data_IF_825295487226
#
_entry.id   IF_825295487226
#
_cell.length_a   1.000
_cell.length_b   1.000
_cell.length_c   1.000
_cell.angle_alpha   90.00
_cell.angle_beta   90.00
_cell.angle_gamma   90.00
#
_symmetry.space_group_name_H-M   'P 1'
#
loop_
_entity.id
_entity.type
_entity.pdbx_description
1 polymer ?
#
# COMPACT_ATOMS: atom_id res chain seq x y z
N UNK A 1 -19.16 40.47 -67.80
CA UNK A 1 -18.26 40.34 -67.13
C UNK A 1 -18.73 39.65 -65.86
N UNK A 2 -18.40 38.46 -65.63
CA UNK A 2 -18.55 37.12 -64.83
C UNK A 2 -18.09 37.84 -63.41
N UNK A 3 -18.94 37.23 -62.37
CA UNK A 3 -19.14 37.71 -61.05
C UNK A 3 -18.43 36.72 -60.35
N UNK A 4 -18.08 36.52 -59.45
CA UNK A 4 -17.05 35.50 -58.62
C UNK A 4 -17.64 35.24 -57.89
N UNK A 5 -18.43 33.93 -57.11
CA UNK A 5 -19.15 33.77 -55.70
C UNK A 5 -18.19 32.70 -54.99
N UNK A 6 -17.79 33.03 -53.76
CA UNK A 6 -16.86 32.41 -52.73
C UNK A 6 -18.38 31.62 -51.80
N UNK A 7 -18.14 30.35 -51.70
CA UNK A 7 -18.46 29.28 -50.73
C UNK A 7 -18.59 29.57 -49.48
N UNK A 8 -19.21 29.68 -48.82
CA UNK A 8 -19.34 29.81 -46.55
C UNK A 8 -19.71 28.09 -46.67
N UNK A 9 -18.30 27.76 -45.89
CA UNK A 9 -18.45 26.67 -45.63
C UNK A 9 -18.65 26.45 -43.59
N UNK A 10 -19.63 26.54 -42.83
CA UNK A 10 -19.76 26.80 -41.47
C UNK A 10 -19.93 24.85 -41.33
N UNK A 11 -18.88 24.43 -40.22
CA UNK A 11 -18.93 23.35 -39.56
C UNK A 11 -19.34 24.00 -38.46
N UNK A 12 -20.53 22.98 -37.84
CA UNK A 12 -21.36 22.76 -36.75
C UNK A 12 -20.92 21.25 -36.44
N UNK A 13 -19.72 20.69 -34.90
CA UNK A 13 -20.16 19.96 -34.60
C UNK A 13 -20.62 20.52 -33.10
N UNK A 14 -21.55 19.87 -32.68
CA UNK A 14 -22.08 19.31 -31.30
C UNK A 14 -21.99 18.23 -31.32
N UNK A 15 -21.15 17.89 -30.42
CA UNK A 15 -21.59 15.74 -29.90
C UNK A 15 -20.84 15.99 -28.87
N UNK A 16 -21.09 15.65 -27.71
CA UNK A 16 -22.02 15.06 -26.39
C UNK A 16 -20.64 14.57 -25.73
N UNK A 17 -20.77 14.94 -24.07
CA UNK A 17 -20.40 13.92 -22.94
C UNK A 17 -20.94 13.34 -22.86
N UNK A 18 -20.36 11.71 -22.40
CA UNK A 18 -20.22 11.90 -21.07
C UNK A 18 -18.82 10.71 -20.76
N UNK A 19 -18.70 10.88 -19.11
CA UNK A 19 -17.34 10.35 -18.59
C UNK A 19 -17.03 9.20 -19.01
N UNK A 20 -15.49 8.86 -18.99
CA UNK A 20 -14.96 7.58 -18.88
C UNK A 20 -13.92 8.09 -17.63
N UNK A 21 -14.58 7.49 -16.86
CA UNK A 21 -13.60 7.09 -15.39
C UNK A 21 -12.34 6.29 -16.12
N UNK A 22 -11.54 5.83 -16.80
CA UNK A 22 -10.32 5.41 -17.09
C UNK A 22 -9.52 5.05 -15.83
N UNK A 23 -10.19 3.94 -14.83
CA UNK A 23 -9.70 2.80 -14.44
C UNK A 23 -8.56 2.43 -15.27
N UNK A 24 -7.07 3.22 -15.73
CA UNK A 24 -6.09 2.27 -16.36
C UNK A 24 -6.09 0.39 -16.30
N UNK A 25 -6.93 0.15 -16.65
CA UNK A 25 -6.85 -1.24 -17.45
C UNK A 25 -6.24 -1.32 -18.71
N UNK A 26 -5.24 -0.84 -18.57
CA UNK A 26 -3.85 -1.37 -19.48
C UNK A 26 -3.14 -2.72 -19.12
N UNK A 27 -3.82 -3.66 -19.45
CA UNK A 27 -2.44 -4.86 -18.89
C UNK A 27 -2.46 -5.57 -17.13
N UNK A 28 -3.19 -6.78 -17.47
CA UNK A 28 -2.72 -7.64 -15.92
C UNK A 28 -1.51 -7.77 -15.74
N UNK A 29 -0.73 -6.92 -15.67
CA UNK A 29 0.51 -6.86 -15.40
C UNK A 29 0.51 -7.58 -13.42
N UNK A 30 0.95 -8.56 -13.95
CA UNK A 30 1.61 -9.18 -12.81
C UNK A 30 1.76 -8.55 -11.45
N UNK A 31 1.25 -7.62 -11.02
CA UNK A 31 1.13 -6.60 -10.05
C UNK A 31 1.66 -7.77 -8.80
N UNK A 32 3.15 -7.77 -8.46
CA UNK A 32 3.45 -8.84 -7.76
C UNK A 32 3.97 -8.36 -5.81
N UNK A 33 3.68 -8.23 -5.43
CA UNK A 33 3.55 -8.31 -3.50
C UNK A 33 2.71 -6.89 -3.21
N UNK A 34 3.58 -5.71 -3.58
CA UNK A 34 2.66 -4.28 -2.12
C UNK A 34 2.74 -3.02 -3.54
N UNK A 35 1.37 -3.06 -3.79
CA UNK A 35 1.16 -1.98 -5.02
C UNK A 35 0.98 -0.71 -4.35
N UNK A 36 1.63 0.56 -4.82
CA UNK A 36 0.73 1.68 -4.37
C UNK A 36 -0.09 2.13 -5.45
N UNK A 37 -0.78 2.73 -4.17
CA UNK A 37 -2.14 3.16 -4.44
C UNK A 37 -2.05 4.58 -5.01
N UNK A 38 -2.40 5.47 -5.79
CA UNK A 38 -2.45 6.80 -6.39
C UNK A 38 -3.38 7.38 -7.01
N UNK A 39 -4.67 7.02 -5.65
CA UNK A 39 -6.28 7.66 -5.77
C UNK A 39 -6.42 8.30 -4.03
N UNK A 40 -7.63 8.69 -4.19
CA UNK A 40 -8.28 9.54 -3.14
C UNK A 40 -8.94 8.37 -2.46
N UNK A 41 -8.12 8.33 -0.92
CA UNK A 41 -9.06 7.64 0.30
C UNK A 41 -10.83 7.30 0.10
N UNK A 42 -10.77 8.49 -0.22
CA UNK A 42 -12.81 8.44 -0.46
C UNK A 42 -13.15 7.72 -1.62
N UNK A 43 -12.20 7.78 -2.69
CA UNK A 43 -12.91 6.49 -3.61
C UNK A 43 -12.11 5.16 -3.63
N UNK A 44 -11.68 4.60 -2.80
CA UNK A 44 -11.37 3.07 -2.67
C UNK A 44 -12.81 3.05 -1.32
N UNK A 45 -14.09 1.97 -1.90
CA UNK A 45 -15.12 1.71 -1.13
C UNK A 45 -14.96 1.19 0.23
N UNK A 46 -15.85 2.02 1.61
CA UNK A 46 -15.45 1.53 2.94
C UNK A 46 -14.52 1.59 3.64
N UNK A 47 -12.79 2.44 2.71
CA UNK A 47 -11.75 2.66 3.34
C UNK A 47 -12.28 4.15 4.80
N UNK A 48 -12.98 5.19 3.59
CA UNK A 48 -13.21 6.39 4.38
C UNK A 48 -13.98 5.94 5.96
N UNK A 49 -15.12 5.38 6.12
CA UNK A 49 -15.61 4.65 6.95
C UNK A 49 -14.64 3.62 7.92
N UNK A 50 -13.51 3.28 7.64
CA UNK A 50 -12.32 1.97 8.15
C UNK A 50 -12.20 2.67 9.38
N UNK A 51 -12.79 2.77 10.17
CA UNK A 51 -11.96 2.66 11.84
C UNK A 51 -10.48 2.40 12.01
N UNK A 52 -9.73 1.47 11.52
CA UNK A 52 -8.50 0.69 11.62
C UNK A 52 -7.64 1.76 10.82
N UNK A 53 -8.28 2.12 9.68
CA UNK A 53 -7.48 3.46 8.76
C UNK A 53 -7.53 4.55 9.22
N UNK A 54 -9.00 5.32 9.59
CA UNK A 54 -8.63 6.23 10.69
C UNK A 54 -8.09 6.55 11.64
N UNK A 55 -7.87 5.33 12.50
CA UNK A 55 -6.74 5.37 13.72
C UNK A 55 -5.70 5.62 13.23
N UNK A 56 -5.28 5.02 12.12
CA UNK A 56 -3.60 4.73 11.73
C UNK A 56 -3.40 6.30 11.38
N UNK A 57 -3.96 6.71 10.25
CA UNK A 57 -4.03 8.05 9.85
C UNK A 57 -4.33 9.06 10.82
N UNK A 58 -4.78 9.20 11.53
CA UNK A 58 -4.77 10.00 12.56
C UNK A 58 -3.81 11.05 12.89
N UNK A 59 -4.09 12.24 12.25
CA UNK A 59 -2.25 13.26 13.17
C UNK A 59 -1.31 12.82 12.22
N UNK A 60 -1.41 11.84 11.27
CA UNK A 60 0.00 11.46 10.53
C UNK A 60 -0.54 13.15 9.40
N UNK A 61 1.02 13.75 9.11
CA UNK A 61 0.87 14.14 7.99
C UNK A 61 1.38 13.65 6.70
N UNK A 62 1.65 12.63 6.26
CA UNK A 62 1.86 11.51 5.41
C UNK A 62 1.09 10.44 5.76
N UNK A 63 1.05 9.71 4.26
CA UNK A 63 0.85 8.23 4.44
C UNK A 63 0.75 8.01 2.92
N UNK A 64 1.10 7.00 2.80
CA UNK A 64 0.70 6.21 0.74
C UNK A 64 -0.39 5.22 1.54
N UNK A 65 -0.98 4.86 0.38
CA UNK A 65 -2.14 3.62 0.05
C UNK A 65 -1.32 2.27 -0.48
N UNK A 66 -1.40 1.15 -0.44
CA UNK A 66 -1.06 0.42 -1.27
C UNK A 66 -2.05 -1.28 -1.02
N UNK A 67 -1.72 -1.94 -2.14
CA UNK A 67 -2.60 -2.99 -1.88
C UNK A 67 -1.67 -4.31 -2.25
N UNK A 68 -2.08 -5.14 -1.23
CA UNK A 68 -0.80 -6.28 -0.79
C UNK A 68 -1.67 -7.87 -1.13
N UNK A 69 -0.54 -8.68 -2.32
CA UNK A 69 -1.04 -9.88 -2.15
C UNK A 69 -0.27 -10.84 -1.36
N UNK A 70 -0.95 -11.24 -0.30
CA UNK A 70 -0.41 -11.37 1.09
C UNK A 70 0.38 -13.03 0.38
N UNK A 71 -0.05 -13.75 -0.47
CA UNK A 71 0.40 -15.04 -1.19
C UNK A 71 1.83 -15.10 -1.96
N UNK A 72 2.01 -13.94 -2.89
CA UNK A 72 3.11 -13.45 -3.34
C UNK A 72 3.71 -13.05 -2.20
N UNK A 73 3.37 -12.20 -1.20
CA UNK A 73 4.26 -11.23 0.11
C UNK A 73 4.93 -12.26 0.51
N UNK A 74 4.18 -13.48 0.71
CA UNK A 74 4.46 -14.63 1.76
C UNK A 74 5.74 -15.75 1.21
N UNK A 75 5.40 -15.70 -0.11
CA UNK A 75 6.58 -16.51 -1.12
C UNK A 75 7.82 -16.21 -1.12
N UNK A 76 8.06 -14.98 -1.06
CA UNK A 76 9.15 -14.09 -1.30
C UNK A 76 9.73 -13.93 -0.21
N UNK A 77 8.81 -13.79 1.18
CA UNK A 77 9.38 -13.87 2.73
C UNK A 77 9.90 -14.76 2.89
N UNK A 78 9.41 -16.20 2.40
CA UNK A 78 9.74 -17.60 3.00
C UNK A 78 11.23 -18.02 2.04
N UNK A 79 11.36 -17.11 0.96
CA UNK A 79 13.21 -17.16 0.40
C UNK A 79 14.01 -16.04 0.73
N UNK A 80 13.51 -15.32 1.82
CA UNK A 80 14.44 -14.58 2.80
C UNK A 80 14.86 -13.18 1.95
N UNK A 81 14.41 -12.84 0.82
CA UNK A 81 14.45 -11.66 0.28
C UNK A 81 13.00 -11.14 -0.39
N UNK A 82 12.86 -9.99 0.45
CA UNK A 82 11.93 -8.96 -0.10
C UNK A 82 12.06 -7.82 -0.31
N UNK A 83 11.84 -7.14 -1.39
CA UNK A 83 11.77 -5.76 -1.74
C UNK A 83 10.35 -5.28 -1.62
N UNK A 84 10.63 -3.81 -0.89
CA UNK A 84 9.60 -3.41 -0.25
C UNK A 84 9.21 -1.69 -0.73
N UNK A 85 8.43 -1.06 -1.45
CA UNK A 85 8.51 0.58 -1.40
C UNK A 85 7.44 0.89 -0.37
N UNK A 86 8.11 1.95 0.64
CA UNK A 86 7.09 2.48 1.58
C UNK A 86 7.54 3.84 1.49
N UNK A 87 6.46 4.57 1.13
CA UNK A 87 6.79 6.41 0.80
C UNK A 87 7.78 6.41 -0.43
N UNK A 88 7.92 5.70 -1.32
CA UNK A 88 8.61 6.07 -2.24
C UNK A 88 10.46 5.66 -1.56
N UNK A 89 10.54 5.33 -0.60
CA UNK A 89 11.66 4.48 -0.49
C UNK A 89 11.56 2.63 -1.14
N UNK A 90 12.96 2.71 -1.57
CA UNK A 90 13.22 1.00 -1.65
C UNK A 90 13.82 0.48 -0.15
N UNK A 91 13.07 -0.74 -0.06
CA UNK A 91 13.98 -1.28 0.93
C UNK A 91 14.03 -2.75 0.36
N UNK A 92 15.50 -2.99 0.16
CA UNK A 92 15.56 -4.45 -0.13
C UNK A 92 15.71 -5.45 1.32
N UNK A 93 15.18 -6.59 1.74
CA UNK A 93 14.61 -6.88 3.07
C UNK A 93 15.76 -7.96 2.76
N UNK A 94 16.35 -8.31 4.19
CA UNK A 94 17.04 -10.02 3.91
C UNK A 94 16.30 -10.93 5.47
N UNK A 95 15.62 -11.69 5.10
CA UNK A 95 14.64 -12.17 5.78
C UNK A 95 14.69 -13.27 6.46
N UNK A 96 14.37 -13.68 7.40
CA UNK A 96 14.66 -15.13 8.24
C UNK A 96 13.25 -15.19 8.92
N UNK A 97 12.57 -16.73 9.08
CA UNK A 97 11.42 -16.78 9.91
C UNK A 97 11.53 -16.54 11.68
N UNK A 98 11.08 -16.19 11.81
CA UNK A 98 11.06 -15.29 13.61
C UNK A 98 10.43 -16.73 14.15
N UNK A 99 11.21 -17.69 14.69
CA UNK A 99 10.72 -18.58 15.46
C UNK A 99 9.83 -18.88 16.74
N UNK A 100 10.38 -17.49 17.15
CA UNK A 100 9.77 -17.59 18.70
C UNK A 100 8.42 -17.30 18.42
N UNK A 101 8.04 -17.86 18.85
CA UNK A 101 6.23 -18.28 19.25
C UNK A 101 5.50 -18.36 18.68
N UNK A 102 4.30 -19.22 17.92
CA UNK A 102 2.86 -19.66 18.44
C UNK A 102 3.09 -20.70 19.34
N UNK A 103 2.50 -20.34 20.04
CA UNK A 103 1.89 -21.28 21.24
C UNK A 103 1.44 -22.77 20.27
N UNK A 104 1.44 -23.83 20.97
CA UNK A 104 0.41 -24.73 19.67
C UNK A 104 -0.43 -25.12 20.04
N UNK A 105 -1.52 -23.90 19.89
CA UNK A 105 -2.89 -23.89 20.31
C UNK A 105 -3.67 -22.99 18.81
N UNK A 106 -4.03 -24.48 18.18
CA UNK A 106 -4.45 -24.30 16.71
C UNK A 106 -5.22 -23.19 16.17
N UNK A 107 -4.73 -22.40 15.65
CA UNK A 107 -5.80 -21.30 14.51
C UNK A 107 -5.44 -22.18 12.93
N UNK A 108 -6.54 -22.53 12.46
CA UNK A 108 -6.87 -22.98 11.15
C UNK A 108 -6.43 -22.13 9.99
N UNK A 109 -5.70 -20.74 11.02
CA UNK A 109 -4.87 -19.92 10.11
C UNK A 109 -3.55 -19.81 10.19
N UNK A 110 -2.48 -19.69 9.42
CA UNK A 110 -1.60 -19.53 10.28
C UNK A 110 -1.01 -17.87 10.29
N UNK A 111 0.25 -17.83 11.30
CA UNK A 111 0.92 -16.31 11.47
C UNK A 111 1.99 -16.60 10.69
N UNK A 112 2.25 -16.00 10.19
CA UNK A 112 3.77 -15.85 9.79
C UNK A 112 4.36 -14.77 9.76
N UNK A 113 6.04 -15.01 11.03
CA UNK A 113 6.67 -13.94 11.36
C UNK A 113 7.76 -14.22 10.74
N UNK A 114 8.29 -12.90 10.09
CA UNK A 114 10.18 -12.71 9.90
C UNK A 114 10.41 -12.02 10.40
N UNK A 115 11.95 -11.84 10.61
CA UNK A 115 12.80 -11.13 11.34
C UNK A 115 14.11 -10.99 10.45
N UNK A 116 14.82 -9.32 10.43
CA UNK A 116 15.82 -9.32 9.56
C UNK A 116 16.25 -7.96 9.59
N UNK A 117 17.03 -7.51 8.76
CA UNK A 117 17.73 -6.28 8.32
C UNK A 117 17.48 -5.97 6.71
N UNK A 118 17.68 -4.83 6.49
CA UNK A 118 17.73 -3.68 5.22
C UNK A 118 19.58 -4.63 4.39
N UNK A 119 19.42 -4.75 3.26
CA UNK A 119 20.53 -4.99 2.34
C UNK A 119 21.27 -4.04 2.88
N UNK A 120 22.63 -4.10 3.27
CA UNK A 120 23.15 -2.97 3.03
C UNK A 120 24.15 -1.82 3.86
N UNK A 121 22.30 -2.06 4.86
CA UNK A 121 22.39 -0.96 6.17
C UNK A 121 22.70 -1.60 7.15
N UNK A 122 23.85 -1.35 8.11
CA UNK A 122 23.72 -1.27 9.30
C UNK A 122 23.26 -1.23 10.30
N UNK A 123 23.01 -2.67 10.89
CA UNK A 123 22.22 -2.19 12.92
C UNK A 123 20.11 -1.93 12.00
N UNK A 124 20.13 -1.86 10.86
CA UNK A 124 18.87 -2.00 10.37
C UNK A 124 18.01 -3.15 11.02
N UNK A 125 16.99 -3.22 11.06
CA UNK A 125 15.84 -3.57 11.81
C UNK A 125 14.42 -4.22 11.09
N UNK A 126 14.16 -5.38 10.94
CA UNK A 126 12.67 -5.90 10.29
C UNK A 126 12.11 -6.75 11.00
N UNK A 127 10.97 -6.41 10.80
CA UNK A 127 9.79 -6.90 11.24
C UNK A 127 8.55 -7.26 10.51
N UNK A 128 7.94 -8.36 10.04
CA UNK A 128 7.17 -8.66 8.86
C UNK A 128 6.22 -9.95 9.31
N UNK A 129 5.28 -9.63 9.75
CA UNK A 129 4.17 -10.54 10.13
C UNK A 129 2.90 -9.97 8.90
N UNK A 130 2.65 -11.67 8.53
CA UNK A 130 1.57 -12.20 7.45
C UNK A 130 0.85 -13.23 8.30
N UNK A 131 -0.79 -12.62 8.03
CA UNK A 131 -1.68 -14.05 8.00
C UNK A 131 -2.74 -13.69 7.05
N UNK A 132 -3.85 -14.62 7.15
CA UNK A 132 -4.81 -14.38 5.90
C UNK A 132 -5.98 -13.26 6.14
N UNK A 133 -5.13 -12.84 7.35
CA UNK A 133 -6.03 -11.16 7.42
C UNK A 133 -5.05 -10.45 7.81
N UNK A 134 -4.41 -10.14 7.71
CA UNK A 134 -3.20 -8.84 8.06
C UNK A 134 -1.85 -8.80 7.48
N UNK A 135 -0.97 -7.99 7.03
CA UNK A 135 -0.03 -7.97 7.01
C UNK A 135 0.54 -6.40 7.78
N UNK A 136 1.69 -6.51 8.70
CA UNK A 136 2.63 -5.32 9.30
C UNK A 136 3.77 -5.46 8.87
N UNK A 137 4.49 -5.01 8.69
CA UNK A 137 5.78 -4.63 8.49
C UNK A 137 6.17 -3.45 9.50
N UNK A 138 7.34 -2.86 9.78
CA UNK A 138 8.11 -2.50 10.09
C UNK A 138 9.93 -2.10 9.89
N UNK A 139 10.01 -1.52 9.49
CA UNK A 139 11.58 -1.40 9.04
C UNK A 139 12.22 -0.23 9.97
N UNK A 140 13.30 -0.37 10.28
CA UNK A 140 13.71 0.27 11.29
C UNK A 140 15.33 0.59 10.47
N UNK A 141 16.13 1.83 10.27
CA UNK A 141 16.88 2.34 9.52
C UNK A 141 17.24 3.43 10.63
N UNK A 142 18.66 3.03 10.89
CA UNK A 142 18.95 4.45 11.77
C UNK A 142 18.11 5.69 11.47
N UNK A 143 17.60 6.25 13.07
CA UNK A 143 17.16 7.44 13.62
C UNK A 143 15.78 7.31 12.43
N UNK A 144 15.09 6.39 11.94
CA UNK A 144 13.83 6.48 11.28
C UNK A 144 13.17 4.93 11.31
N UNK A 145 11.80 4.64 11.57
CA UNK A 145 11.16 3.67 11.51
C UNK A 145 9.96 4.16 10.24
N UNK A 146 9.76 2.81 9.07
CA UNK A 146 8.79 2.70 8.33
C UNK A 146 8.24 1.62 8.82
N UNK A 147 6.61 1.98 8.36
CA UNK A 147 5.28 0.81 8.74
C UNK A 147 4.65 0.88 7.47
N UNK A 148 4.00 -0.14 7.19
CA UNK A 148 3.26 -0.87 6.67
C UNK A 148 2.00 -1.52 7.59
N UNK A 149 0.54 -1.28 7.88
CA UNK A 149 -0.59 -1.21 8.69
C UNK A 149 -1.52 -1.49 7.96
N UNK A 150 -1.94 -3.00 7.88
CA UNK A 150 -3.40 -3.46 7.01
C UNK A 150 -4.58 -2.32 7.69
N UNK A 151 -5.42 -2.25 6.69
CA UNK A 151 -6.90 -1.83 7.26
C UNK A 151 -7.50 -3.06 7.41
N UNK A 152 -9.39 -2.85 7.36
CA UNK A 152 -9.82 -3.39 7.32
C UNK A 152 -10.58 -3.92 5.82
N UNK A 153 -10.51 -2.73 5.20
CA UNK A 153 -10.48 -2.73 3.85
C UNK A 153 -9.87 -3.59 2.84
N UNK A 154 -10.23 -4.00 1.95
CA UNK A 154 -10.28 -5.17 0.48
C UNK A 154 -10.85 -4.39 -0.29
N UNK A 155 -9.51 -4.07 -1.23
CA UNK A 155 -9.60 -3.72 -2.67
C UNK A 155 -9.43 -5.19 -3.71
N UNK A 156 -10.60 -5.25 -4.75
CA UNK A 156 -10.17 -6.65 -5.12
C UNK A 156 -10.37 -8.19 -4.35
N UNK A 157 -10.73 -8.33 -3.27
CA UNK A 157 -10.38 -8.91 -2.27
C UNK A 157 -8.80 -8.88 -1.33
N UNK A 158 -7.92 -8.11 -1.88
CA UNK A 158 -6.67 -7.85 -1.02
C UNK A 158 -6.49 -6.88 -0.53
N UNK A 159 -5.66 -6.88 0.76
CA UNK A 159 -5.87 -5.81 1.97
C UNK A 159 -5.54 -4.45 1.44
N UNK A 160 -6.14 -3.85 1.66
CA UNK A 160 -5.45 -2.23 1.27
C UNK A 160 -4.48 -2.06 2.81
N UNK A 161 -3.23 -1.51 2.65
CA UNK A 161 -2.21 -0.84 3.81
C UNK A 161 -2.31 0.13 3.89
N UNK A 162 -1.49 1.00 4.60
CA UNK A 162 -1.40 2.68 5.01
C UNK A 162 0.58 2.05 5.19
N UNK A 163 1.34 2.69 4.79
CA UNK A 163 2.53 3.18 4.94
C UNK A 163 2.60 4.45 4.94
N UNK A 164 3.94 4.44 5.84
CA UNK A 164 3.94 5.40 6.92
C UNK A 164 5.32 5.69 7.11
N UNK A 165 6.02 6.74 7.59
CA UNK A 165 7.41 6.99 8.66
C UNK A 165 7.21 7.28 9.64
N UNK A 166 7.71 7.10 10.61
CA UNK A 166 7.94 7.69 12.24
C UNK A 166 8.25 9.26 12.04
N UNK A 167 8.74 9.76 11.04
CA UNK A 167 8.78 11.27 10.60
C UNK A 167 7.37 12.13 10.56
N UNK A 168 6.49 10.87 9.64
CA UNK A 168 5.12 11.49 9.23
C UNK A 168 4.25 11.70 10.51
N UNK A 169 4.89 12.06 11.56
CA UNK A 169 3.94 11.81 12.94
C UNK A 169 3.84 13.69 13.21
N UNK A 170 2.79 14.24 13.78
CA UNK A 170 2.13 15.19 14.48
C UNK A 170 2.51 14.83 15.68
N UNK A 171 3.37 14.60 16.70
CA UNK A 171 2.93 14.46 18.08
C UNK A 171 2.43 15.52 18.52
N UNK A 172 1.16 15.19 19.12
CA UNK A 172 0.86 15.56 20.31
C UNK A 172 0.16 13.87 21.26
N UNK A 173 0.66 13.58 21.93
CA UNK A 173 0.76 12.82 23.15
C UNK A 173 -0.50 12.08 22.80
N UNK A 174 -0.23 10.74 22.59
CA UNK A 174 -0.87 9.33 23.02
C UNK A 174 -0.18 8.74 23.91
N UNK A 175 -0.45 8.77 25.36
CA UNK A 175 0.54 8.04 26.63
C UNK A 175 -0.66 6.79 26.06
N UNK A 176 -0.15 5.50 26.03
CA UNK A 176 -0.96 4.85 26.04
C UNK A 176 -0.39 4.03 27.71
N UNK A 177 -1.22 4.56 28.35
CA UNK A 177 -1.50 3.33 30.13
C UNK A 177 -2.15 1.58 29.88
N UNK A 178 -1.02 1.11 29.87
CA UNK A 178 -1.04 -0.08 30.20
C UNK A 178 -2.03 -0.58 31.61
#
# INVERSE_FOLDING_TARGET
MRKKMAIVLVFTALLIAPAVLGINSDNPQQHNGIYPLTVNPSEIPGLASDLSFQATTKGLKGYSLYVVDLDDLLARAKTGSVTLDIRGRKFDLVLSPDTRTLAPGATDRPIHSFRGSVKGIPESMVALTISDRAVFVTVWVPNEWYYLRSTKTKLDGKPVVVGYSSKDKTFKNFSYTY
#
